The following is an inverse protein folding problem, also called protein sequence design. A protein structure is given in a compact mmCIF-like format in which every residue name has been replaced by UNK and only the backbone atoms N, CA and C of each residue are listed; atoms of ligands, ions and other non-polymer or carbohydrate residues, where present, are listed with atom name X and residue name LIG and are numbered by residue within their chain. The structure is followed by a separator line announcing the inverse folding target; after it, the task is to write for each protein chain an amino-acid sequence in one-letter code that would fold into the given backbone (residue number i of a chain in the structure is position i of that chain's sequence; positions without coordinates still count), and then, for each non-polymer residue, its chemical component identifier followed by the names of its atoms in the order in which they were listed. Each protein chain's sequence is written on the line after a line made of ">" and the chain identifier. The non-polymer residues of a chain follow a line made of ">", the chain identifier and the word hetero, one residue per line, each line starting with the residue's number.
data_IF_189359072409
#
_entry.id   IF_189359072409
#
_cell.length_a   1.000
_cell.length_b   1.000
_cell.length_c   1.000
_cell.angle_alpha   90.00
_cell.angle_beta   90.00
_cell.angle_gamma   90.00
#
_symmetry.space_group_name_H-M   'P 1'
#
loop_
_entity.id
_entity.type
_entity.pdbx_description
1 polymer ?
#
# COMPACT_ATOMS: atom_id res chain seq x y z
N UNK A 1 -19.59 19.13 -38.11
CA UNK A 1 -18.28 17.74 -37.83
C UNK A 1 -17.23 18.45 -37.13
N UNK A 2 -17.59 18.29 -35.73
CA UNK A 2 -16.05 18.98 -35.28
C UNK A 2 -15.00 17.59 -34.56
N UNK A 3 -14.01 18.07 -34.70
CA UNK A 3 -12.70 17.05 -34.29
C UNK A 3 -12.76 16.38 -33.01
N UNK A 4 -12.92 14.92 -32.73
CA UNK A 4 -12.94 14.33 -31.78
C UNK A 4 -10.97 14.41 -30.99
N UNK A 5 -11.12 14.89 -30.29
CA UNK A 5 -9.79 14.85 -29.44
C UNK A 5 -9.13 13.89 -28.95
N UNK A 6 -8.00 13.07 -30.00
CA UNK A 6 -7.47 11.97 -29.50
C UNK A 6 -7.18 12.12 -27.79
N UNK A 7 -7.41 11.08 -27.22
CA UNK A 7 -7.20 10.83 -25.89
C UNK A 7 -5.89 9.93 -25.71
N UNK A 8 -4.87 10.90 -26.19
CA UNK A 8 -3.27 10.08 -26.16
C UNK A 8 -3.27 9.39 -24.71
N UNK A 9 -3.70 8.38 -24.50
CA UNK A 9 -3.06 7.33 -22.57
C UNK A 9 -1.68 7.59 -23.04
N UNK A 10 -0.61 8.03 -22.23
CA UNK A 10 0.82 7.74 -22.17
C UNK A 10 1.24 6.99 -21.31
N UNK A 11 1.03 5.61 -21.42
CA UNK A 11 1.66 4.35 -20.58
C UNK A 11 3.16 4.86 -20.31
N UNK A 12 3.63 4.93 -19.54
CA UNK A 12 5.21 4.91 -19.18
C UNK A 12 5.42 3.42 -19.15
N UNK A 13 5.79 2.83 -20.23
CA UNK A 13 6.20 1.70 -20.51
C UNK A 13 7.70 1.47 -20.09
N UNK A 14 7.81 1.39 -19.00
CA UNK A 14 9.59 1.36 -18.73
C UNK A 14 9.43 0.11 -19.16
N UNK A 15 10.41 -0.45 -20.54
CA UNK A 15 10.61 -1.06 -21.14
C UNK A 15 12.09 -1.10 -20.38
N UNK A 16 12.87 -2.18 -19.55
CA UNK A 16 13.77 -2.63 -19.30
C UNK A 16 14.50 -3.20 -20.47
N UNK A 17 15.53 -2.04 -21.01
CA UNK A 17 16.48 -2.57 -21.66
C UNK A 17 17.34 -4.20 -21.28
N UNK A 18 17.24 -5.06 -22.03
CA UNK A 18 17.51 -5.97 -20.86
C UNK A 18 19.55 -6.44 -21.45
N UNK A 19 20.00 -5.73 -20.47
CA UNK A 19 21.22 -6.16 -19.79
C UNK A 19 20.70 -7.59 -19.96
N UNK A 20 21.44 -8.42 -20.54
CA UNK A 20 21.78 -9.69 -20.03
C UNK A 20 22.30 -10.39 -18.80
N UNK A 21 21.74 -9.62 -17.48
CA UNK A 21 21.63 -10.06 -16.27
C UNK A 21 21.48 -11.67 -16.22
N UNK A 22 22.55 -12.22 -16.59
CA UNK A 22 22.65 -14.11 -16.29
C UNK A 22 21.70 -13.92 -15.07
N UNK A 23 20.69 -14.60 -15.29
CA UNK A 23 19.50 -15.15 -13.98
C UNK A 23 20.66 -15.50 -12.74
N UNK A 24 20.92 -15.04 -12.48
CA UNK A 24 21.99 -15.43 -11.24
C UNK A 24 20.88 -16.55 -10.10
N UNK A 25 21.52 -17.61 -10.41
CA UNK A 25 21.10 -18.59 -9.54
C UNK A 25 20.47 -18.19 -8.16
N UNK A 26 19.16 -18.50 -8.17
CA UNK A 26 18.22 -17.75 -7.07
C UNK A 26 19.64 -18.35 -6.18
N UNK A 27 19.64 -17.58 -4.94
CA UNK A 27 20.72 -18.06 -3.92
C UNK A 27 19.22 -18.97 -3.12
N UNK A 28 20.09 -19.74 -2.30
CA UNK A 28 19.44 -20.94 -1.36
C UNK A 28 18.83 -20.28 -0.57
N UNK A 29 17.63 -19.12 -0.94
CA UNK A 29 17.04 -18.14 -0.32
C UNK A 29 16.03 -19.59 0.40
N UNK A 30 15.43 -19.56 1.98
CA UNK A 30 15.25 -20.61 2.47
C UNK A 30 13.78 -19.42 2.01
N UNK A 31 12.73 -20.12 1.79
CA UNK A 31 11.25 -19.75 1.46
C UNK A 31 11.00 -18.43 2.51
N UNK A 32 9.93 -17.66 1.66
CA UNK A 32 10.04 -16.32 2.57
C UNK A 32 9.39 -16.58 3.80
N UNK A 33 9.33 -16.41 4.93
CA UNK A 33 9.02 -17.00 6.08
C UNK A 33 8.42 -15.96 7.42
N UNK A 34 7.29 -16.31 7.95
CA UNK A 34 7.49 -14.87 8.80
C UNK A 34 5.94 -13.76 8.45
N UNK A 35 6.39 -12.92 9.07
CA UNK A 35 5.52 -11.04 9.02
C UNK A 35 5.80 -10.45 8.10
N UNK A 36 4.97 -10.40 7.07
CA UNK A 36 5.44 -9.11 5.99
C UNK A 36 4.10 -8.11 6.03
N UNK A 37 4.51 -7.18 6.31
CA UNK A 37 3.30 -5.23 5.20
C UNK A 37 3.39 -6.18 3.56
N UNK A 38 1.93 -5.48 3.22
CA UNK A 38 2.18 -5.68 2.17
C UNK A 38 1.25 -4.32 1.22
N UNK A 39 1.53 -4.22 0.22
CA UNK A 39 1.01 -2.66 -0.61
C UNK A 39 0.70 -3.14 -2.43
N UNK A 40 -0.61 -3.22 -2.83
CA UNK A 40 -1.04 -3.12 -4.14
C UNK A 40 -1.80 -2.15 -4.50
N UNK A 41 -1.39 -1.85 -5.86
CA UNK A 41 -1.98 -0.83 -6.85
C UNK A 41 -2.68 -1.72 -7.81
N UNK A 42 -3.68 -1.06 -8.68
CA UNK A 42 -4.28 -1.47 -10.03
C UNK A 42 -5.22 -1.10 -10.35
N UNK A 43 -5.95 -1.54 -11.03
CA UNK A 43 -7.37 -1.64 -11.32
C UNK A 43 -8.53 -2.72 -11.38
N UNK A 44 -9.24 -2.39 -11.16
CA UNK A 44 -10.68 -3.46 -11.54
C UNK A 44 -10.48 -4.14 -13.09
N UNK A 45 -11.57 -4.97 -13.80
CA UNK A 45 -11.89 -5.19 -15.34
C UNK A 45 -12.36 -4.35 -15.63
N UNK A 46 -13.30 -3.81 -15.24
CA UNK A 46 -14.04 -2.65 -15.67
C UNK A 46 -13.61 -1.26 -15.79
N UNK A 47 -12.19 -1.41 -15.27
CA UNK A 47 -10.94 -0.21 -15.87
C UNK A 47 -11.44 0.99 -14.52
N UNK A 48 -11.78 0.88 -12.99
CA UNK A 48 -12.27 1.40 -11.94
C UNK A 48 -10.97 1.58 -11.06
N UNK A 49 -10.91 2.30 -10.38
CA UNK A 49 -8.79 1.91 -9.67
C UNK A 49 -9.27 0.76 -8.33
N UNK A 50 -8.05 0.44 -8.00
CA UNK A 50 -8.13 -0.21 -6.81
C UNK A 50 -6.34 -0.38 -6.26
N UNK A 51 -6.58 -0.34 -4.94
CA UNK A 51 -5.89 0.14 -3.54
C UNK A 51 -5.96 -0.81 -2.97
N UNK A 52 -4.77 -1.46 -2.29
CA UNK A 52 -4.72 -2.10 -1.22
C UNK A 52 -3.60 -1.99 0.01
N UNK A 53 -3.70 -2.28 0.98
CA UNK A 53 -3.06 -2.64 2.20
C UNK A 53 -2.84 -3.58 3.14
N UNK A 54 -1.84 -4.19 3.51
CA UNK A 54 -2.07 -5.31 4.55
C UNK A 54 -1.17 -5.91 4.93
N UNK A 55 -1.16 -6.86 6.23
CA UNK A 55 -0.37 -7.64 6.67
C UNK A 55 -0.60 -9.24 5.93
N UNK A 56 0.66 -9.90 5.92
CA UNK A 56 0.76 -11.16 5.28
C UNK A 56 1.67 -12.06 6.26
N UNK A 57 1.19 -13.27 6.63
CA UNK A 57 2.02 -14.41 7.70
C UNK A 57 2.06 -15.40 6.39
N UNK A 58 3.40 -15.49 6.47
CA UNK A 58 3.94 -16.74 5.79
C UNK A 58 4.61 -17.92 7.10
N UNK A 59 4.01 -19.17 7.29
CA UNK A 59 5.04 -20.02 7.60
C UNK A 59 4.81 -21.27 7.04
N UNK A 60 5.65 -21.85 6.80
CA UNK A 60 5.95 -23.19 6.39
C UNK A 60 5.23 -22.97 4.78
N UNK A 61 4.24 -24.14 4.16
CA UNK A 61 3.32 -24.52 3.30
C UNK A 61 1.92 -23.59 2.73
N UNK A 62 2.28 -22.74 4.45
CA UNK A 62 0.95 -22.07 4.28
C UNK A 62 1.01 -20.48 4.63
N UNK A 63 -0.19 -19.70 4.45
CA UNK A 63 0.00 -18.17 4.29
C UNK A 63 -1.41 -17.62 4.79
N UNK A 64 -1.71 -16.62 5.51
CA UNK A 64 -2.43 -16.15 6.47
C UNK A 64 -2.43 -14.14 5.37
N UNK A 65 -3.08 -14.07 5.08
CA UNK A 65 -3.20 -12.29 4.11
C UNK A 65 -4.39 -11.49 5.12
N UNK A 66 -4.26 -10.63 5.42
CA UNK A 66 -5.09 -9.60 5.80
C UNK A 66 -4.95 -8.50 5.27
N UNK A 67 -6.21 -8.16 4.24
CA UNK A 67 -5.67 -6.93 3.52
C UNK A 67 -7.01 -5.91 3.94
N UNK A 68 -7.14 -4.61 3.69
CA UNK A 68 -8.12 -3.75 3.04
C UNK A 68 -7.81 -3.04 1.99
N UNK A 69 -8.93 -3.13 1.21
CA UNK A 69 -8.90 -2.93 0.19
C UNK A 69 -9.42 -1.63 0.06
N UNK A 70 -9.70 -0.39 -1.39
CA UNK A 70 -10.50 0.05 -1.65
C UNK A 70 -10.89 -0.11 -3.09
N UNK A 71 -11.79 -0.50 -3.62
CA UNK A 71 -12.63 -1.47 -4.68
C UNK A 71 -13.36 -0.13 -5.27
N UNK A 72 -13.01 0.32 -6.06
CA UNK A 72 -13.86 1.82 -6.97
C UNK A 72 -14.39 2.28 -5.86
N UNK A 73 -13.31 2.97 -4.49
CA UNK A 73 -13.43 4.46 -3.83
C UNK A 73 -14.68 3.37 -2.43
N UNK A 74 -14.70 1.77 -2.57
CA UNK A 74 -15.84 1.33 -1.52
C UNK A 74 -14.56 0.64 -0.46
N UNK A 75 -14.29 0.61 0.42
CA UNK A 75 -13.61 0.10 1.26
C UNK A 75 -13.65 -1.29 1.80
N UNK A 76 -13.57 -2.08 1.51
CA UNK A 76 -13.57 -3.66 1.57
C UNK A 76 -12.56 -4.74 2.74
N UNK A 77 -12.39 -5.32 3.78
CA UNK A 77 -11.68 -5.99 4.40
C UNK A 77 -11.87 -7.24 4.44
N UNK A 78 -10.39 -8.11 3.58
CA UNK A 78 -10.17 -9.74 3.32
C UNK A 78 -9.19 -10.32 4.18
N UNK A 79 -9.64 -11.12 4.57
CA UNK A 79 -8.62 -11.97 5.30
C UNK A 79 -8.74 -13.64 4.20
N UNK A 80 -7.53 -13.66 3.72
CA UNK A 80 -6.97 -14.94 2.60
C UNK A 80 -6.26 -15.71 3.39
N UNK A 81 -6.98 -17.17 3.29
CA UNK A 81 -6.11 -18.27 3.78
C UNK A 81 -5.70 -19.15 2.33
N UNK A 82 -4.10 -19.84 2.43
CA UNK A 82 -4.01 -20.58 1.42
C UNK A 82 -2.66 -20.78 1.89
N UNK A 83 -2.18 -21.78 0.67
CA UNK A 83 -0.59 -22.51 0.57
C UNK A 83 0.49 -21.64 0.04
N UNK A 84 1.38 -21.84 -0.29
CA UNK A 84 2.71 -21.39 -0.73
C UNK A 84 3.36 -22.40 -0.90
N UNK A 85 4.03 -21.83 -2.43
CA UNK A 85 5.03 -22.19 -3.34
C UNK A 85 6.12 -21.15 -3.56
N UNK A 86 7.24 -22.05 -3.83
CA UNK A 86 8.66 -21.49 -4.66
C UNK A 86 9.20 -22.27 -5.18
N UNK A 87 9.33 -21.88 -6.47
CA UNK A 87 10.38 -22.05 -7.29
C UNK A 87 10.75 -21.28 -8.24
N UNK A 88 12.47 -21.15 -8.38
CA UNK A 88 13.01 -20.32 -9.12
C UNK A 88 13.04 -19.05 -8.53
N UNK A 89 12.97 -18.59 -7.23
CA UNK A 89 12.83 -17.33 -6.64
C UNK A 89 11.35 -16.93 -7.23
N UNK A 90 10.63 -17.55 -7.50
CA UNK A 90 8.60 -17.07 -7.73
C UNK A 90 7.79 -17.71 -6.55
N UNK A 91 7.38 -16.66 -5.80
CA UNK A 91 6.80 -16.64 -4.99
C UNK A 91 4.97 -16.91 -5.32
N UNK A 92 4.26 -17.96 -4.99
CA UNK A 92 3.14 -18.21 -5.66
C UNK A 92 2.31 -18.48 -4.08
N UNK A 93 1.56 -17.56 -3.78
CA UNK A 93 0.16 -17.73 -2.69
C UNK A 93 -0.85 -17.87 -3.62
N UNK A 94 -1.72 -18.75 -3.05
CA UNK A 94 -2.62 -19.35 -3.68
C UNK A 94 -4.06 -19.47 -2.73
N UNK A 95 -4.76 -19.00 -2.66
CA UNK A 95 -5.99 -18.77 -1.67
C UNK A 95 -6.59 -20.15 -1.85
N UNK A 96 -7.32 -20.53 -0.73
CA UNK A 96 -7.76 -21.55 -0.47
C UNK A 96 -9.12 -21.54 0.00
N UNK A 97 -9.55 -22.50 0.21
CA UNK A 97 -11.85 -22.20 0.93
C UNK A 97 -12.86 -21.46 0.06
N UNK A 98 -13.03 -20.41 0.74
CA UNK A 98 -14.19 -19.73 0.16
C UNK A 98 -13.13 -18.55 -0.69
N UNK A 99 -12.11 -18.55 -0.66
CA UNK A 99 -10.82 -17.72 -1.39
C UNK A 99 -10.48 -17.80 -2.51
N UNK A 100 -10.99 -19.08 -2.58
CA UNK A 100 -10.54 -20.03 -4.27
C UNK A 100 -10.55 -19.04 -5.60
N UNK A 101 -9.22 -18.62 -6.00
CA UNK A 101 -8.92 -17.59 -7.27
C UNK A 101 -8.16 -16.79 -6.83
N UNK A 102 -7.63 -16.43 -5.48
CA UNK A 102 -6.94 -14.99 -5.26
C UNK A 102 -5.28 -15.86 -5.39
N UNK A 103 -4.71 -14.92 -6.42
CA UNK A 103 -3.57 -15.58 -6.59
C UNK A 103 -2.73 -14.28 -6.19
N UNK A 104 -1.25 -14.55 -5.72
CA UNK A 104 -0.47 -13.47 -5.58
C UNK A 104 0.91 -14.19 -5.94
N UNK A 105 1.60 -13.56 -7.27
CA UNK A 105 3.03 -14.16 -7.61
C UNK A 105 3.78 -13.08 -7.49
N UNK A 106 4.85 -13.33 -6.92
CA UNK A 106 5.67 -12.74 -6.46
C UNK A 106 7.18 -13.36 -7.08
N UNK A 107 7.96 -12.25 -7.16
CA UNK A 107 9.71 -12.11 -7.51
C UNK A 107 9.86 -11.55 -6.42
N UNK A 108 11.04 -13.19 -5.78
CA UNK A 108 11.79 -11.91 -4.61
C UNK A 108 12.80 -12.03 -5.08
N UNK A 109 12.90 -10.01 -4.49
CA UNK A 109 14.52 -9.43 -4.72
C UNK A 109 15.03 -9.29 -3.96
N UNK A 110 16.38 -9.10 -3.93
CA UNK A 110 17.31 -8.46 -2.80
C UNK A 110 17.57 -9.33 -1.73
N UNK A 111 17.60 -11.03 -1.75
CA UNK A 111 18.02 -11.63 -1.09
C UNK A 111 16.55 -12.01 0.31
N UNK A 112 15.45 -11.49 -0.37
CA UNK A 112 14.36 -11.35 0.41
C UNK A 112 13.87 -10.37 1.00
N UNK A 113 14.12 -9.29 0.75
CA UNK A 113 14.34 -8.07 1.70
C UNK A 113 13.08 -7.14 1.11
N UNK A 114 12.55 -7.22 -0.05
CA UNK A 114 11.00 -7.05 -1.42
C UNK A 114 11.01 -8.22 -2.05
N UNK A 115 9.64 -8.37 -2.03
CA UNK A 115 8.81 -9.29 -3.06
C UNK A 115 8.12 -7.96 -3.97
N UNK A 116 8.19 -8.52 -5.08
CA UNK A 116 7.51 -7.92 -5.93
C UNK A 116 6.13 -8.27 -6.31
N UNK A 117 4.72 -8.06 -6.08
CA UNK A 117 3.97 -8.95 -6.29
C UNK A 117 2.66 -8.45 -7.30
N UNK A 118 1.97 -9.64 -7.70
CA UNK A 118 1.09 -9.36 -8.67
C UNK A 118 -0.15 -10.14 -8.38
N UNK A 119 -1.01 -9.21 -7.72
CA UNK A 119 -2.33 -10.12 -7.61
C UNK A 119 -3.25 -9.92 -8.48
N UNK A 120 -3.84 -11.62 -8.79
CA UNK A 120 -4.51 -11.80 -9.50
C UNK A 120 -6.12 -12.27 -8.67
N UNK A 121 -7.38 -11.51 -8.54
CA UNK A 121 -8.70 -12.24 -8.30
C UNK A 121 -9.49 -12.85 -9.45
N UNK A 122 -9.93 -14.18 -10.23
CA UNK A 122 -10.30 -13.94 -10.98
C UNK A 122 -11.87 -14.09 -10.94
N UNK A 123 -12.05 -14.37 -9.60
CA UNK A 123 -13.93 -13.90 -9.08
C UNK A 123 -14.28 -12.56 -9.23
N UNK A 124 -13.43 -11.47 -8.86
CA UNK A 124 -13.44 -10.31 -9.33
C UNK A 124 -12.18 -9.51 -9.95
N UNK A 125 -12.23 -9.71 -10.80
CA UNK A 125 -11.31 -9.68 -11.67
C UNK A 125 -10.78 -8.42 -11.39
N UNK A 126 -9.36 -8.55 -10.34
CA UNK A 126 -8.46 -7.45 -9.99
C UNK A 126 -7.14 -8.25 -11.10
N UNK A 127 -6.39 -6.94 -11.23
CA UNK A 127 -5.20 -6.90 -11.63
C UNK A 127 -4.50 -5.79 -10.57
N UNK A 128 -3.24 -5.78 -10.18
CA UNK A 128 -2.75 -4.75 -8.96
C UNK A 128 -1.03 -5.65 -8.61
N UNK A 129 -0.90 -4.73 -8.46
CA UNK A 129 0.81 -5.00 -8.19
C UNK A 129 1.38 -4.18 -7.50
N UNK A 130 2.57 -4.49 -6.78
CA UNK A 130 3.01 -3.84 -5.63
C UNK A 130 4.30 -4.51 -4.82
N UNK A 131 4.31 -4.25 -3.42
CA UNK A 131 5.27 -5.12 -2.64
C UNK A 131 4.99 -5.87 -1.53
N UNK A 132 5.73 -6.98 -1.37
CA UNK A 132 5.83 -7.46 -0.23
C UNK A 132 7.13 -6.57 0.67
N UNK A 133 6.98 -6.47 1.82
CA UNK A 133 8.28 -6.47 2.97
C UNK A 133 8.54 -6.74 3.87
N UNK A 134 9.40 -7.64 4.36
CA UNK A 134 9.68 -8.08 6.04
C UNK A 134 9.19 -7.14 7.05
N UNK A 135 8.18 -7.69 7.85
CA UNK A 135 7.79 -6.70 9.27
C UNK A 135 8.91 -7.52 10.73
N UNK A 136 10.12 -6.63 10.70
CA UNK A 136 10.89 -7.05 11.15
C UNK A 136 11.09 -6.97 12.91
N UNK A 137 9.37 -5.96 12.82
CA UNK A 137 9.52 -5.62 14.27
C UNK A 137 8.31 -6.76 14.73
N UNK A 138 8.40 -7.48 15.62
CA UNK A 138 8.02 -8.40 16.58
C UNK A 138 6.93 -7.81 17.09
N UNK A 139 6.63 -6.79 17.81
CA UNK A 139 5.46 -6.17 18.39
C UNK A 139 5.87 -4.95 18.12
N UNK A 140 4.44 -3.80 17.72
CA UNK A 140 4.82 -2.19 17.93
C UNK A 140 3.50 -1.89 19.60
N UNK A 141 4.02 -0.35 19.20
CA UNK A 141 3.02 0.83 19.83
C UNK A 141 3.17 1.74 19.22
N UNK A 142 2.49 2.85 19.97
CA UNK A 142 2.63 4.38 19.42
C UNK A 142 4.08 4.79 19.53
N UNK A 143 4.88 4.36 20.77
CA UNK A 143 6.50 4.44 20.32
C UNK A 143 7.38 4.52 19.19
N UNK A 144 6.38 3.30 18.48
CA UNK A 144 7.06 2.75 17.06
C UNK A 144 7.52 4.29 16.27
N UNK A 145 6.11 4.53 16.22
CA UNK A 145 6.45 6.04 15.09
C UNK A 145 6.58 7.31 16.23
N UNK A 146 7.65 7.41 15.88
CA UNK A 146 8.75 8.95 16.38
C UNK A 146 9.65 9.18 15.66
N UNK A 147 9.21 10.71 15.23
CA UNK A 147 10.76 11.38 14.61
C UNK A 147 10.25 11.91 13.00
N UNK A 148 10.42 12.35 11.87
CA UNK A 148 9.69 12.57 11.02
C UNK A 148 9.84 11.81 9.61
N UNK A 149 9.18 12.00 8.91
CA UNK A 149 8.57 11.06 8.02
C UNK A 149 8.48 11.88 6.58
N UNK A 150 8.89 11.73 5.53
CA UNK A 150 8.42 12.20 4.31
C UNK A 150 7.33 11.28 3.57
N UNK A 151 6.24 11.46 2.81
CA UNK A 151 5.61 10.63 2.12
C UNK A 151 5.41 11.08 0.79
N UNK A 152 4.86 10.35 -0.20
CA UNK A 152 4.25 10.46 -1.25
C UNK A 152 2.77 9.57 -1.41
N UNK A 153 2.30 10.09 -2.08
CA UNK A 153 0.89 9.44 -1.86
C UNK A 153 0.30 10.06 -3.53
N UNK A 154 -0.17 8.63 -4.40
CA UNK A 154 -1.13 8.57 -5.38
C UNK A 154 -2.16 7.83 -5.78
N UNK A 155 -3.06 8.28 -6.42
CA UNK A 155 -4.36 7.28 -6.36
C UNK A 155 -5.60 8.65 -7.42
N UNK A 156 -7.01 8.06 -7.07
CA UNK A 156 -8.02 8.72 -7.42
C UNK A 156 -8.85 9.08 -6.19
N UNK A 157 -9.58 10.40 -6.62
CA UNK A 157 -10.75 10.55 -6.02
C UNK A 157 -12.21 10.53 -6.80
N UNK A 158 -13.10 9.96 -6.42
CA UNK A 158 -14.62 10.09 -6.72
C UNK A 158 -14.85 11.57 -6.86
N UNK A 159 -15.22 11.96 -7.70
CA UNK A 159 -15.80 13.11 -8.00
C UNK A 159 -17.17 13.15 -8.77
N UNK A 160 -17.99 14.31 -8.40
CA UNK A 160 -19.51 14.23 -9.71
C UNK A 160 -20.29 13.53 -8.89
N UNK A 161 -21.71 13.55 -9.28
CA UNK A 161 -22.81 12.98 -8.30
C UNK A 161 -23.28 11.58 -9.32
N UNK A 162 -24.41 11.01 -8.78
CA UNK A 162 -25.09 9.90 -9.55
C UNK A 162 -24.45 9.42 -10.70
N UNK A 163 -25.11 9.07 -11.86
CA UNK A 163 -24.38 8.52 -12.59
C UNK A 163 -23.25 9.43 -13.75
N UNK A 164 -23.02 10.86 -13.02
CA UNK A 164 -22.06 11.53 -13.67
C UNK A 164 -20.17 11.08 -12.75
N UNK A 165 -20.32 10.40 -12.40
CA UNK A 165 -18.90 9.84 -11.59
C UNK A 165 -17.45 9.85 -12.70
N UNK A 166 -16.84 10.37 -11.95
CA UNK A 166 -15.53 10.33 -12.59
C UNK A 166 -14.69 10.52 -11.52
N UNK A 167 -13.71 9.56 -11.99
CA UNK A 167 -12.20 9.15 -11.16
C UNK A 167 -10.79 10.61 -11.26
N UNK A 168 -10.76 11.79 -10.29
CA UNK A 168 -9.92 12.55 -10.71
C UNK A 168 -8.31 12.49 -10.41
N UNK A 169 -7.37 11.91 -10.71
CA UNK A 169 -6.23 11.92 -10.65
C UNK A 169 -5.90 12.78 -9.16
N UNK A 170 -4.98 12.74 -7.76
CA UNK A 170 -4.77 12.85 -6.74
C UNK A 170 -3.47 12.64 -6.69
N UNK A 171 -2.62 14.12 -5.96
CA UNK A 171 -1.03 13.20 -5.70
C UNK A 171 -0.69 14.43 -4.26
N UNK A 172 -0.23 13.84 -3.42
CA UNK A 172 0.54 14.30 -2.35
C UNK A 172 1.72 13.96 -2.51
N UNK A 173 2.67 15.16 -1.79
CA UNK A 173 3.82 14.91 -0.84
C UNK A 173 3.85 15.79 0.03
N UNK A 174 4.40 15.36 1.13
CA UNK A 174 4.76 16.16 2.36
C UNK A 174 5.40 15.32 3.26
N UNK A 175 5.56 16.09 4.25
CA UNK A 175 6.58 15.32 5.45
C UNK A 175 5.52 15.39 7.17
N UNK A 176 4.92 14.25 7.78
CA UNK A 176 4.60 13.93 8.94
C UNK A 176 5.39 13.68 10.12
N UNK A 177 5.15 14.54 11.40
CA UNK A 177 6.29 14.25 12.83
C UNK A 177 4.99 13.33 13.40
N UNK A 178 5.59 12.38 14.20
CA UNK A 178 5.03 11.71 14.86
C UNK A 178 5.66 11.64 16.40
N UNK A 179 4.90 11.73 17.69
CA UNK A 179 5.24 12.03 18.81
C UNK A 179 5.68 11.06 19.41
N UNK A 180 5.44 9.97 19.57
CA UNK A 180 5.28 8.68 19.51
C UNK A 180 4.68 7.85 21.02
N UNK A 181 3.48 8.83 21.02
CA UNK A 181 2.56 9.14 21.98
C UNK A 181 1.26 9.10 21.16
N UNK A 182 1.06 9.25 20.04
CA UNK A 182 -0.16 8.96 19.45
C UNK A 182 -0.89 10.35 18.88
N UNK A 183 -0.15 11.37 18.58
CA UNK A 183 0.09 12.67 18.10
C UNK A 183 0.53 13.20 16.90
N UNK A 184 0.28 13.25 15.46
CA UNK A 184 1.06 13.47 14.91
C UNK A 184 0.68 14.88 14.05
N UNK A 185 1.74 15.73 13.43
CA UNK A 185 1.54 17.03 12.69
C UNK A 185 2.07 16.87 10.81
N UNK A 186 1.11 17.09 10.23
CA UNK A 186 1.69 16.68 8.53
C UNK A 186 1.73 18.68 7.94
N UNK A 187 2.68 18.46 6.89
CA UNK A 187 2.44 19.51 6.24
C UNK A 187 2.22 18.90 4.70
N UNK A 188 1.31 18.84 3.78
CA UNK A 188 1.39 18.84 2.31
C UNK A 188 0.80 19.57 1.54
N UNK A 189 1.26 18.99 -0.04
CA UNK A 189 0.69 19.88 -0.74
C UNK A 189 0.39 18.74 -1.56
N UNK A 190 -0.75 19.55 -2.20
CA UNK A 190 -1.54 18.63 -2.85
C UNK A 190 -1.68 19.00 -3.67
N UNK A 191 -1.97 18.34 -5.14
CA UNK A 191 -2.36 18.14 -6.54
C UNK A 191 -3.30 17.68 -6.71
N UNK A 192 -4.51 17.78 -7.23
CA UNK A 192 -5.77 17.43 -7.87
C UNK A 192 -6.67 17.49 -9.00
N UNK A 193 -6.59 17.04 -10.40
CA UNK A 193 -6.48 17.84 -11.38
C UNK A 193 -5.71 18.91 -11.67
N UNK A 194 -6.38 20.10 -11.95
CA UNK A 194 -5.76 21.28 -12.28
C UNK A 194 -5.28 21.73 -10.93
N UNK A 195 -6.38 21.50 -9.76
CA UNK A 195 -6.06 22.52 -8.74
C UNK A 195 -4.82 22.17 -8.01
N UNK A 196 -3.85 22.73 -6.91
CA UNK A 196 -2.80 23.07 -6.27
C UNK A 196 -3.42 23.05 -4.64
N UNK A 197 -3.29 23.11 -4.01
CA UNK A 197 -3.06 23.34 -2.26
C UNK A 197 -2.35 22.86 -1.26
N UNK A 198 -2.14 23.83 -0.26
CA UNK A 198 -1.33 23.19 1.15
C UNK A 198 -2.01 23.00 2.08
N UNK A 199 -1.85 22.02 2.92
CA UNK A 199 -2.53 21.38 4.08
C UNK A 199 -1.43 21.13 5.06
N UNK A 200 -1.23 21.89 6.63
CA UNK A 200 -0.91 21.57 7.98
C UNK A 200 -2.15 21.58 8.48
N UNK A 201 -1.48 20.30 9.88
CA UNK A 201 -2.32 19.92 10.93
C UNK A 201 -2.17 18.86 11.88
N UNK A 202 -2.68 19.16 12.86
CA UNK A 202 -2.27 17.67 13.80
C UNK A 202 -3.57 16.62 13.70
N UNK A 203 -3.19 15.58 13.52
CA UNK A 203 -3.53 14.07 13.77
C UNK A 203 -3.39 13.56 14.64
N UNK A 204 -4.52 12.75 15.06
CA UNK A 204 -4.16 11.65 16.43
C UNK A 204 -3.95 10.12 14.89
N UNK A 205 -3.26 9.40 15.81
CA UNK A 205 -3.11 8.08 15.88
C UNK A 205 -2.89 7.00 16.65
N UNK A 206 -3.19 5.85 16.45
CA UNK A 206 -2.79 4.44 16.85
C UNK A 206 -2.40 3.74 16.24
N UNK A 207 -1.15 2.81 16.54
CA UNK A 207 -0.65 1.68 16.64
C UNK A 207 -1.16 0.69 16.64
N UNK A 208 -1.12 -0.57 16.38
CA UNK A 208 -1.68 -1.93 17.03
C UNK A 208 -0.60 -2.72 17.57
N UNK A 209 -0.21 -3.91 18.26
CA UNK A 209 0.55 -5.02 18.39
C UNK A 209 1.56 -5.26 16.91
N UNK A 210 0.18 -5.35 16.23
CA UNK A 210 0.77 -6.05 14.62
C UNK A 210 1.46 -5.49 14.01
N UNK A 211 1.74 -4.35 14.50
CA UNK A 211 2.40 -3.29 13.76
C UNK A 211 1.50 -2.87 12.58
N UNK A 212 0.19 -2.63 11.93
CA UNK A 212 -0.75 -1.60 11.73
C UNK A 212 -0.78 -0.60 12.50
N UNK A 213 -1.24 0.30 11.88
CA UNK A 213 -1.30 2.19 12.38
C UNK A 213 -2.41 2.65 11.56
N UNK A 214 -3.39 3.37 12.37
CA UNK A 214 -4.40 4.52 12.19
C UNK A 214 -4.18 5.60 12.11
N UNK A 215 -4.04 6.59 10.89
CA UNK A 215 -4.29 8.03 11.35
C UNK A 215 -5.28 8.45 11.29
N UNK A 216 -5.82 9.21 12.67
CA UNK A 216 -7.53 9.81 12.81
C UNK A 216 -7.53 11.06 12.34
N UNK A 217 -8.77 10.77 11.50
CA UNK A 217 -9.29 12.77 11.44
C UNK A 217 -10.52 12.67 12.23
N UNK A 218 -10.58 13.75 12.68
CA UNK A 218 -11.99 14.05 13.61
C UNK A 218 -12.18 12.61 14.97
N UNK A 219 -11.26 11.94 14.89
CA UNK A 219 -11.15 10.21 15.99
C UNK A 219 -11.71 9.12 14.66
N UNK A 220 -12.52 9.58 13.66
CA UNK A 220 -12.10 8.25 12.85
C UNK A 220 -11.24 8.06 12.05
N UNK A 221 -10.79 6.25 11.56
CA UNK A 221 -9.68 6.01 10.82
C UNK A 221 -10.03 6.96 9.54
N UNK A 222 -9.22 7.39 8.95
CA UNK A 222 -8.15 8.25 8.13
C UNK A 222 -7.86 7.66 7.19
N UNK A 223 -6.73 6.83 7.67
CA UNK A 223 -6.09 6.19 6.97
C UNK A 223 -5.30 4.85 7.46
N UNK A 224 -5.18 4.01 7.09
CA UNK A 224 -4.62 2.71 7.51
C UNK A 224 -3.27 2.27 6.61
N UNK A 225 -2.41 1.89 8.01
CA UNK A 225 -1.23 1.21 7.06
C UNK A 225 -0.31 0.21 7.83
N UNK A 226 1.43 -0.24 7.01
CA UNK A 226 1.47 -1.48 8.23
C UNK A 226 2.90 -0.54 7.91
N UNK A 227 3.35 -0.91 9.63
CA UNK A 227 5.13 -0.82 9.78
C UNK A 227 5.99 -1.50 9.16
N UNK A 228 6.86 -1.22 8.29
CA UNK A 228 8.10 -2.39 7.89
C UNK A 228 9.51 -1.86 8.09
N UNK A 229 10.01 -2.71 7.62
CA UNK A 229 11.74 -1.99 7.62
C UNK A 229 12.15 -1.49 8.83
N UNK A 230 11.87 -2.54 10.20
CA UNK A 230 12.15 -2.03 11.35
C UNK A 230 11.47 0.00 11.75
N UNK A 231 10.42 0.04 11.33
CA UNK A 231 9.72 1.30 11.13
C UNK A 231 10.74 2.65 10.74
N UNK A 232 11.22 2.17 9.55
CA UNK A 232 11.31 2.83 8.47
C UNK A 232 10.72 3.20 7.52
N UNK A 233 10.16 2.32 6.49
CA UNK A 233 8.44 2.60 6.07
C UNK A 233 7.47 1.99 6.65
N UNK A 234 6.51 3.22 5.98
CA UNK A 234 4.98 2.57 6.32
C UNK A 234 4.59 2.97 4.93
N UNK A 235 3.95 1.47 4.11
CA UNK A 235 2.92 1.72 3.19
C UNK A 235 1.32 2.02 4.02
N UNK A 236 0.51 2.51 3.16
CA UNK A 236 -0.76 3.13 3.87
C UNK A 236 -1.59 3.01 2.99
N UNK A 237 -2.68 3.20 3.31
CA UNK A 237 -3.73 3.51 1.92
C UNK A 237 -5.10 4.48 2.81
N UNK A 238 -5.77 5.01 2.26
CA UNK A 238 -6.79 6.26 2.26
C UNK A 238 -7.99 5.17 2.75
N UNK A 239 -8.76 5.28 4.07
CA UNK A 239 -10.32 4.87 4.25
C UNK A 239 -10.86 5.60 4.11
N UNK A 240 -11.21 6.55 3.20
CA UNK A 240 -12.53 7.13 2.70
C UNK A 240 -12.99 7.28 1.42
N UNK A 241 -14.18 7.00 1.64
CA UNK A 241 -15.11 6.58 0.64
C UNK A 241 -14.80 7.16 -0.64
N UNK A 242 -15.05 6.86 -1.82
CA UNK A 242 -14.91 7.37 -2.78
C UNK A 242 -13.22 8.13 -2.98
N UNK A 243 -12.47 7.93 -2.33
CA UNK A 243 -10.99 7.67 -2.44
C UNK A 243 -10.06 6.25 -2.74
N UNK A 244 -9.47 6.16 -3.52
CA UNK A 244 -8.60 5.07 -3.73
C UNK A 244 -7.38 5.49 -3.81
N UNK A 245 -6.44 5.48 -2.77
CA UNK A 245 -5.09 6.45 -2.81
C UNK A 245 -4.28 5.61 -1.58
N UNK A 246 -3.25 5.21 -2.38
CA UNK A 246 -1.88 5.09 -1.65
C UNK A 246 -0.96 5.42 -1.29
N UNK A 247 -0.26 5.48 -0.16
CA UNK A 247 1.56 6.17 -0.49
C UNK A 247 2.35 5.78 0.77
N UNK A 248 3.57 5.86 0.70
CA UNK A 248 4.43 5.57 1.27
C UNK A 248 4.86 6.74 2.17
N UNK A 249 5.13 6.21 3.70
CA UNK A 249 6.28 7.35 4.65
C UNK A 249 7.16 6.15 4.45
N UNK A 250 8.35 7.11 4.61
CA UNK A 250 9.83 6.94 4.29
C UNK A 250 10.50 8.17 5.59
N UNK A 251 11.07 7.23 6.62
CA UNK A 251 11.37 8.12 7.80
C UNK A 251 12.72 8.74 7.32
N UNK A 252 12.76 9.82 7.85
CA UNK A 252 14.25 11.00 7.49
C UNK A 252 14.73 11.48 8.58
N UNK A 253 13.77 11.75 10.06
CA UNK A 253 15.04 11.97 11.17
C UNK A 253 14.10 10.89 11.91
N UNK A 254 15.22 10.74 13.28
CA UNK A 254 14.44 9.87 14.63
C UNK A 254 14.15 10.97 15.61
N UNK A 255 14.44 11.93 15.52
CA UNK A 255 14.63 13.19 16.95
C UNK A 255 13.16 13.23 16.82
N UNK A 256 12.03 13.31 17.90
CA UNK A 256 11.07 13.98 18.30
C UNK A 256 10.91 15.20 18.99
N UNK A 257 10.08 16.41 18.92
CA UNK A 257 9.56 17.43 19.71
C UNK A 257 8.26 16.87 20.32
N UNK A 258 8.49 17.14 21.17
CA UNK A 258 7.09 17.34 21.80
C UNK A 258 5.56 17.50 20.99
N UNK A 259 4.51 17.40 20.71
CA UNK A 259 3.73 17.77 19.83
C UNK A 259 2.39 18.24 20.51
N UNK A 260 2.38 19.29 20.60
CA UNK A 260 0.46 19.42 21.09
C UNK A 260 -1.37 19.00 20.17
N UNK A 261 -1.16 17.94 20.48
CA UNK A 261 -2.24 17.74 20.15
C UNK A 261 -3.87 18.17 20.57
N UNK A 262 -4.51 18.50 19.93
CA UNK A 262 -6.24 19.12 20.81
C UNK A 262 -6.61 17.83 21.26
#
# INVERSE_FOLDING_TARGET
>A
MLPHPFKVILFTLSVLVGANAKAGSCPHIQAPEGPYGIQLQGSLVDGKPYAAVGSASIHQSTFTLHLTASEAGSIIKKTILGTVSVVDCELNLAGSGVDLGFVLKGQIAERGKEIFVTAIQPAQPIVASGTMRPRLLRRCSNNTLKGTFTYISQGFDRVGTGTNVQWAPIGKIGDERFDGKGCSVYKESIKQGIHFSEAEGPLKYRVSEDCTFELLDQGEPAFLGVIVDNGQVMPYLKLVDGAVRLGEYTRIDHSSTPLNCP
#
